data_IF_225311732016
#
_entry.id   IF_225311732016
#
_cell.length_a   1.000
_cell.length_b   1.000
_cell.length_c   1.000
_cell.angle_alpha   90.00
_cell.angle_beta   90.00
_cell.angle_gamma   90.00
#
_symmetry.space_group_name_H-M   'P 1'
#
loop_
_entity.id
_entity.type
_entity.pdbx_description
1 polymer ?
#
# COMPACT_ATOMS: atom_id res chain seq x y z
N UNK A 1 1.74 -32.86 -1.78
CA UNK A 1 0.19 -33.65 -0.87
C UNK A 1 0.54 -33.25 0.43
N UNK A 2 0.04 -32.15 0.76
CA UNK A 2 -0.53 -31.97 1.89
C UNK A 2 -0.48 -30.26 1.72
N UNK A 3 -2.45 -29.81 1.65
CA UNK A 3 -2.66 -28.33 2.49
C UNK A 3 -4.01 -28.72 2.87
N UNK A 4 -4.06 -29.37 4.04
CA UNK A 4 -5.38 -29.75 4.70
C UNK A 4 -4.83 -29.16 6.32
N UNK A 5 -4.23 -28.78 6.93
CA UNK A 5 -4.17 -28.18 8.54
C UNK A 5 -4.16 -26.96 8.34
N UNK A 6 -4.88 -25.96 8.48
CA UNK A 6 -4.35 -24.61 8.65
C UNK A 6 -5.82 -23.86 9.40
N UNK A 7 -7.23 -24.96 9.86
CA UNK A 7 -8.40 -24.16 10.05
C UNK A 7 -8.51 -24.33 11.90
N UNK A 8 -7.66 -25.12 12.20
CA UNK A 8 -7.64 -25.74 13.62
C UNK A 8 -7.44 -24.82 14.94
N UNK A 9 -6.18 -24.27 14.74
CA UNK A 9 -5.61 -23.52 16.17
C UNK A 9 -5.70 -22.16 16.36
N UNK A 10 -6.99 -21.36 15.85
CA UNK A 10 -7.05 -19.80 15.88
C UNK A 10 -8.20 -19.81 16.53
N UNK A 11 -8.48 -20.76 17.31
CA UNK A 11 -9.59 -20.38 18.01
C UNK A 11 -9.82 -20.90 19.48
N UNK A 12 -8.33 -21.22 20.23
CA UNK A 12 -7.97 -21.43 21.36
C UNK A 12 -6.92 -20.49 22.21
N UNK A 13 -6.59 -19.31 21.65
CA UNK A 13 -5.80 -17.97 22.40
C UNK A 13 -7.07 -16.80 22.18
N UNK A 14 -6.75 -16.25 23.59
CA UNK A 14 -7.69 -15.38 23.85
C UNK A 14 -7.14 -14.08 22.88
N UNK A 15 -8.17 -13.43 21.99
CA UNK A 15 -7.38 -12.27 21.68
C UNK A 15 -6.96 -11.28 22.63
N UNK A 16 -6.17 -10.31 22.76
CA UNK A 16 -5.18 -9.62 22.83
C UNK A 16 -5.88 -7.79 23.36
N UNK A 17 -6.76 -7.87 22.04
CA UNK A 17 -7.98 -6.52 22.24
C UNK A 17 -9.25 -7.11 21.65
N UNK A 18 -10.59 -6.44 22.94
CA UNK A 18 -11.68 -6.25 22.12
C UNK A 18 -12.11 -5.98 20.71
N UNK A 19 -11.69 -4.38 20.85
CA UNK A 19 -11.68 -3.63 19.80
C UNK A 19 -10.31 -2.97 19.55
N UNK A 20 -9.84 -3.17 18.10
CA UNK A 20 -9.07 -2.48 17.43
C UNK A 20 -9.27 -1.56 16.23
N UNK A 21 -8.51 -0.55 16.36
CA UNK A 21 -8.68 0.51 15.00
C UNK A 21 -7.70 -0.03 13.88
N UNK A 22 -8.53 0.01 12.44
CA UNK A 22 -7.20 -0.78 11.28
C UNK A 22 -7.35 1.17 10.56
N UNK A 23 -6.58 1.25 10.82
CA UNK A 23 -6.05 2.31 9.58
C UNK A 23 -5.51 2.73 8.58
N UNK A 24 -6.14 2.61 7.79
CA UNK A 24 -6.25 3.29 6.12
C UNK A 24 -5.09 4.28 5.48
N UNK A 25 -4.09 4.51 4.99
CA UNK A 25 -3.79 5.34 4.37
C UNK A 25 -3.34 5.46 3.09
N UNK A 26 -2.48 4.17 2.66
CA UNK A 26 -1.66 3.87 1.36
C UNK A 26 -1.89 2.83 0.64
N UNK A 27 -1.95 1.84 2.03
CA UNK A 27 -2.20 0.08 1.84
C UNK A 27 -3.59 0.13 1.36
N UNK A 28 -4.23 0.87 0.31
CA UNK A 28 -6.11 0.45 0.52
C UNK A 28 -6.31 -0.81 0.09
N UNK A 29 -6.67 -2.26 0.18
CA UNK A 29 -6.48 -3.07 -0.55
C UNK A 29 -7.02 -4.13 1.03
N UNK A 30 -7.59 -5.37 1.01
CA UNK A 30 -7.34 -6.09 2.02
C UNK A 30 -6.12 -6.99 1.61
N UNK A 31 -6.12 -7.66 0.42
CA UNK A 31 -5.06 -8.69 0.07
C UNK A 31 -3.69 -8.52 0.71
N UNK A 32 -3.18 -9.45 1.23
CA UNK A 32 -1.88 -9.09 1.70
C UNK A 32 -1.93 -7.96 2.52
N UNK A 33 -2.29 -7.36 3.27
CA UNK A 33 -2.38 -6.26 4.32
C UNK A 33 -1.86 -6.39 5.63
N UNK A 34 -0.96 -7.07 5.74
CA UNK A 34 0.10 -7.31 7.17
C UNK A 34 -0.87 -6.43 8.21
N UNK A 35 -0.69 -5.11 8.39
CA UNK A 35 -1.44 -4.49 9.38
C UNK A 35 -3.32 -5.01 9.58
N UNK A 36 -3.83 -5.05 8.57
CA UNK A 36 -5.10 -5.57 8.90
C UNK A 36 -5.56 -7.16 9.56
N UNK A 37 -4.44 -8.31 8.79
CA UNK A 37 -4.27 -9.31 9.19
C UNK A 37 -4.46 -8.96 10.77
N UNK A 38 -2.78 -8.75 11.26
CA UNK A 38 -2.77 -8.54 12.86
C UNK A 38 -3.79 -8.07 13.13
N UNK A 39 -4.22 -6.98 12.91
CA UNK A 39 -5.35 -6.44 13.69
C UNK A 39 -7.02 -7.53 13.71
N UNK A 40 -7.03 -8.31 12.55
CA UNK A 40 -8.33 -9.16 12.70
C UNK A 40 -7.73 -10.74 13.93
N UNK A 41 -6.33 -10.92 13.50
CA UNK A 41 -6.11 -12.00 14.51
C UNK A 41 -5.74 -11.85 16.23
N UNK A 42 -5.47 -10.35 16.14
CA UNK A 42 -4.97 -10.07 17.48
C UNK A 42 -6.70 -8.94 18.53
N UNK A 43 -7.81 -9.20 17.63
CA UNK A 43 -9.08 -8.35 18.37
C UNK A 43 -10.45 -8.93 17.59
N UNK A 44 -11.10 -9.07 18.64
CA UNK A 44 -12.40 -9.64 18.65
C UNK A 44 -13.27 -8.75 17.49
N UNK A 45 -13.11 -8.22 17.37
CA UNK A 45 -13.81 -6.52 16.43
C UNK A 45 -12.41 -5.53 16.13
N UNK A 46 -12.82 -5.56 14.85
CA UNK A 46 -11.85 -4.56 14.25
C UNK A 46 -12.26 -3.18 13.60
N UNK A 47 -12.02 -2.19 13.55
CA UNK A 47 -13.07 -1.14 13.23
C UNK A 47 -12.05 -0.15 11.95
N UNK A 48 -11.98 -0.76 10.64
CA UNK A 48 -11.61 -0.41 9.52
C UNK A 48 -11.98 1.30 9.07
N UNK A 49 -10.82 2.17 8.98
CA UNK A 49 -11.13 3.90 8.99
C UNK A 49 -10.01 3.98 8.32
N UNK A 50 -10.68 4.74 7.02
CA UNK A 50 -9.71 5.77 6.37
C UNK A 50 -10.57 7.64 6.85
N UNK A 51 -9.56 8.09 7.50
CA UNK A 51 -9.24 9.57 7.22
C UNK A 51 -8.92 10.84 6.04
N UNK A 52 -10.16 11.26 5.77
CA UNK A 52 -9.83 12.58 4.76
C UNK A 52 -8.95 13.26 5.46
N UNK A 53 -7.86 13.44 5.53
CA UNK A 53 -6.70 14.64 6.11
C UNK A 53 -7.00 15.93 4.96
N UNK A 54 -7.27 16.89 6.10
CA UNK A 54 -7.12 18.19 5.26
C UNK A 54 -6.09 19.00 4.52
N UNK A 55 -4.72 18.48 5.40
CA UNK A 55 -3.52 18.77 5.00
C UNK A 55 -3.08 17.98 3.92
N UNK A 56 -3.69 17.17 3.57
CA UNK A 56 -3.52 16.17 2.00
C UNK A 56 -4.10 16.69 0.85
N UNK A 57 -5.74 16.48 1.31
CA UNK A 57 -6.40 17.14 0.41
C UNK A 57 -6.50 19.04 0.15
N UNK A 58 -5.80 19.85 0.88
CA UNK A 58 -5.29 21.16 0.47
C UNK A 58 -4.30 21.59 -0.64
N UNK A 59 -3.44 19.90 -0.51
CA UNK A 59 -2.09 20.10 -1.26
C UNK A 59 -2.43 20.45 -2.65
N UNK A 60 -1.56 21.16 -3.40
CA UNK A 60 -1.33 21.84 -4.72
C UNK A 60 -1.17 20.73 -5.42
N UNK A 61 -0.72 19.42 -5.34
CA UNK A 61 -0.57 18.10 -6.15
C UNK A 61 -1.64 17.43 -6.14
N UNK A 62 -2.56 17.80 -5.50
CA UNK A 62 -3.74 16.39 -5.21
C UNK A 62 -4.58 16.74 -6.46
N UNK A 63 -4.26 16.64 -7.66
CA UNK A 63 -5.02 16.51 -8.80
C UNK A 63 -5.84 15.64 -8.60
N UNK A 64 -7.07 15.79 -9.65
CA UNK A 64 -8.52 15.62 -9.81
C UNK A 64 -8.78 13.60 -10.26
N UNK A 65 -7.74 13.61 -10.82
CA UNK A 65 -7.21 11.82 -11.35
C UNK A 65 -7.31 10.81 -10.71
N UNK A 66 -6.00 11.69 -9.41
CA UNK A 66 -5.58 11.31 -8.48
C UNK A 66 -6.49 10.70 -7.45
N UNK A 67 -7.42 11.74 -7.17
CA UNK A 67 -8.49 12.12 -6.04
C UNK A 67 -9.94 11.24 -6.27
N UNK A 68 -9.97 10.75 -7.87
CA UNK A 68 -10.88 10.27 -7.95
C UNK A 68 -10.16 8.93 -7.99
N UNK A 69 -9.17 8.11 -8.38
CA UNK A 69 -8.53 6.69 -8.29
C UNK A 69 -8.70 6.36 -6.66
N UNK A 70 -8.13 7.39 -5.85
CA UNK A 70 -8.62 7.00 -4.25
C UNK A 70 -9.82 6.95 -4.08
N UNK A 71 -11.06 7.74 -4.49
CA UNK A 71 -12.13 7.55 -3.72
C UNK A 71 -12.88 6.13 -4.91
N UNK A 72 -12.50 6.12 -5.61
CA UNK A 72 -12.52 4.38 -6.62
C UNK A 72 -12.54 3.45 -5.93
N UNK A 73 -10.62 3.22 -5.07
CA UNK A 73 -10.35 2.52 -4.34
C UNK A 73 -11.09 2.18 -3.19
N UNK A 74 -11.68 3.57 -2.20
CA UNK A 74 -12.12 3.46 -0.63
C UNK A 74 -13.37 2.66 -0.99
N UNK A 75 -13.97 2.85 -2.22
CA UNK A 75 -15.12 2.56 -2.18
C UNK A 75 -15.32 1.09 -2.64
N UNK A 76 -14.38 0.42 -3.82
CA UNK A 76 -14.12 -0.74 -3.70
C UNK A 76 -13.60 -1.31 -2.26
N UNK A 77 -12.87 -0.79 -1.68
CA UNK A 77 -12.61 -1.51 -0.12
C UNK A 77 -13.65 -1.73 0.83
N UNK A 78 -14.67 -0.75 0.57
CA UNK A 78 -15.97 -0.72 1.57
C UNK A 78 -16.84 -1.99 1.09
N UNK A 79 -16.73 -2.08 -0.34
CA UNK A 79 -17.36 -3.03 -1.06
C UNK A 79 -17.04 -4.80 -0.51
N UNK A 80 -15.71 -4.68 -0.95
CA UNK A 80 -15.23 -5.70 -0.04
C UNK A 80 -15.24 -6.25 1.71
N UNK A 81 -15.05 -4.81 2.08
CA UNK A 81 -15.75 -5.33 3.35
C UNK A 81 -16.81 -5.42 3.54
N UNK A 82 -17.71 -5.55 3.22
CA UNK A 82 -19.50 -5.33 3.46
C UNK A 82 -19.70 -6.96 3.34
N UNK A 83 -18.86 -7.76 2.23
CA UNK A 83 -18.92 -8.47 1.85
C UNK A 83 -18.53 -9.81 3.20
N UNK A 84 -17.80 -9.20 4.07
CA UNK A 84 -17.21 -9.71 5.05
C UNK A 84 -17.34 -9.54 6.05
N UNK A 85 -18.53 -8.94 6.28
CA UNK A 85 -19.60 -8.42 7.99
C UNK A 85 -18.83 -7.51 8.29
N UNK A 86 -18.42 -6.67 7.43
CA UNK A 86 -17.63 -5.34 8.15
C UNK A 86 -17.78 -4.10 7.08
N UNK A 87 -17.43 -3.28 7.24
CA UNK A 87 -18.16 -1.79 6.78
C UNK A 87 -16.43 -0.67 6.46
N UNK A 88 -15.78 0.17 6.19
CA UNK A 88 -14.95 1.48 5.87
C UNK A 88 -15.95 2.28 6.29
N UNK A 89 -15.30 2.50 7.83
CA UNK A 89 -15.25 4.09 8.68
C UNK A 89 -14.52 5.29 7.49
N UNK A 90 -15.61 6.19 7.54
CA UNK A 90 -14.89 7.42 6.99
C UNK A 90 -14.98 8.52 7.92
N UNK A 91 -13.81 9.40 8.37
CA UNK A 91 -13.67 10.79 8.89
C UNK A 91 -13.16 11.33 8.25
N UNK A 92 -13.29 12.87 8.76
CA UNK A 92 -12.64 14.20 8.05
C UNK A 92 -12.30 15.00 9.27
N UNK A 93 -10.82 15.29 8.75
CA UNK A 93 -10.35 16.00 10.05
C UNK A 93 -8.85 15.92 10.54
N UNK A 94 -8.41 16.14 11.48
CA UNK A 94 -6.95 16.04 11.69
C UNK A 94 -7.18 14.14 11.87
N UNK A 95 -5.56 14.02 11.84
CA UNK A 95 -6.06 12.16 12.04
C UNK A 95 -5.44 11.68 13.75
N UNK A 96 -4.89 12.70 14.29
CA UNK A 96 -4.67 12.82 15.90
C UNK A 96 -5.86 12.70 16.81
N UNK A 97 -6.83 13.67 15.85
CA UNK A 97 -7.63 14.30 16.86
C UNK A 97 -9.31 13.16 16.31
N UNK A 98 -8.99 12.51 14.81
CA UNK A 98 -9.98 11.94 14.58
C UNK A 98 -9.67 10.55 15.42
N UNK A 99 -8.56 10.18 15.19
CA UNK A 99 -8.36 9.03 16.11
C UNK A 99 -8.45 8.72 17.65
N UNK A 100 -7.91 9.94 17.95
CA UNK A 100 -8.77 10.00 19.57
C UNK A 100 -10.06 9.80 20.02
N UNK A 101 -10.80 10.26 19.14
CA UNK A 101 -12.22 10.48 19.00
C UNK A 101 -13.16 8.98 18.70
N UNK A 102 -12.10 8.19 17.76
CA UNK A 102 -12.40 7.00 17.59
C UNK A 102 -12.46 5.83 18.70
N UNK A 103 -11.01 6.02 19.52
CA UNK A 103 -10.62 4.98 20.70
C UNK A 103 -11.82 5.48 21.46
N UNK A 104 -12.36 6.57 21.84
CA UNK A 104 -13.67 7.02 23.17
C UNK A 104 -14.68 6.37 22.97
N UNK A 105 -15.01 6.36 21.16
CA UNK A 105 -16.24 6.10 20.59
C UNK A 105 -16.47 4.52 21.01
N UNK A 106 -14.95 3.87 20.78
CA UNK A 106 -15.33 2.18 20.35
C UNK A 106 -15.15 1.42 21.70
N UNK A 107 -13.84 1.73 22.61
CA UNK A 107 -13.37 1.05 23.27
C UNK A 107 -11.79 0.58 22.81
N UNK A 108 -11.38 1.02 21.87
CA UNK A 108 -10.72 0.46 21.58
C UNK A 108 -8.80 0.61 21.94
N UNK A 109 -8.64 -0.30 22.01
CA UNK A 109 -6.88 -0.58 23.22
C UNK A 109 -5.94 -0.77 22.22
N UNK A 110 -6.14 -0.94 20.69
CA UNK A 110 -4.95 -0.65 20.20
C UNK A 110 -5.07 -0.45 18.12
N UNK A 111 -4.01 -0.07 17.81
CA UNK A 111 -4.16 1.11 16.28
C UNK A 111 -2.89 0.17 15.64
N UNK A 112 -3.52 -0.42 14.37
CA UNK A 112 -2.81 -0.80 13.16
C UNK A 112 -2.58 -0.16 12.38
N UNK A 113 -1.81 -0.24 11.69
CA UNK A 113 -1.19 0.40 10.43
C UNK A 113 -0.38 -0.01 9.59
N UNK A 114 -0.27 0.73 8.15
CA UNK A 114 0.81 0.24 7.39
C UNK A 114 2.17 1.26 7.78
N UNK A 115 2.89 1.47 7.57
CA UNK A 115 4.25 2.16 7.95
C UNK A 115 4.26 3.26 6.87
N UNK A 116 4.73 5.04 7.06
CA UNK A 116 4.74 5.52 6.47
C UNK A 116 6.59 5.94 5.61
N UNK A 117 6.50 6.61 4.65
CA UNK A 117 8.05 6.85 4.37
C UNK A 117 8.24 8.49 3.79
N UNK A 118 7.18 8.79 3.72
CA UNK A 118 7.31 10.43 2.95
C UNK A 118 7.47 10.92 4.29
N UNK A 119 8.09 12.45 4.64
CA UNK A 119 8.22 13.20 5.84
C UNK A 119 7.18 13.80 6.60
N UNK A 120 5.79 13.62 6.15
CA UNK A 120 4.80 14.38 6.43
C UNK A 120 3.94 12.92 7.22
N UNK A 121 4.56 12.17 6.42
CA UNK A 121 3.28 11.09 7.22
C UNK A 121 3.95 10.36 8.01
N UNK A 122 5.21 10.48 7.75
CA UNK A 122 6.41 10.14 9.22
C UNK A 122 5.96 11.15 10.86
N UNK A 123 5.81 12.26 10.78
CA UNK A 123 5.90 13.36 11.11
C UNK A 123 4.00 12.72 11.95
N UNK A 124 3.57 12.44 11.13
CA UNK A 124 2.03 12.26 11.63
C UNK A 124 2.22 10.94 12.23
N UNK A 125 2.31 10.17 11.77
CA UNK A 125 2.50 8.80 12.36
C UNK A 125 3.21 8.56 14.12
N UNK A 126 4.46 9.71 14.18
CA UNK A 126 4.79 10.41 15.41
C UNK A 126 3.96 10.31 16.17
N UNK A 127 3.17 11.75 15.81
CA UNK A 127 2.53 12.54 16.38
C UNK A 127 0.90 11.42 17.18
N UNK A 128 0.60 10.76 15.89
CA UNK A 128 -0.37 9.93 16.31
C UNK A 128 0.13 9.09 18.05
N UNK A 129 1.19 7.85 17.30
CA UNK A 129 1.99 7.17 18.21
C UNK A 129 1.94 7.76 19.84
N UNK A 130 2.41 8.91 19.44
CA UNK A 130 2.92 9.87 20.95
C UNK A 130 1.17 9.55 21.62
N UNK A 131 0.37 10.62 21.11
CA UNK A 131 -0.94 10.72 21.61
C UNK A 131 -1.87 9.74 22.00
N UNK A 132 -1.68 8.64 21.38
CA UNK A 132 -2.78 7.39 21.78
C UNK A 132 -2.13 6.00 23.04
N UNK A 133 -0.74 6.27 22.80
CA UNK A 133 0.16 5.74 23.99
C UNK A 133 0.11 5.97 25.23
N UNK A 134 0.24 7.88 25.05
CA UNK A 134 -0.07 8.07 26.33
C UNK A 134 -1.26 7.91 27.00
N UNK A 135 -2.12 7.52 25.99
CA UNK A 135 -3.58 7.11 26.62
C UNK A 135 -3.37 5.53 27.17
N UNK A 136 -2.42 4.54 26.60
CA UNK A 136 -2.44 3.42 26.90
C UNK A 136 -2.96 2.65 25.59
N UNK A 137 -3.22 3.76 24.66
CA UNK A 137 -3.48 2.25 23.45
C UNK A 137 -2.16 2.38 22.90
N UNK A 138 -2.24 0.87 22.09
CA UNK A 138 -1.27 0.07 21.90
C UNK A 138 -1.04 0.29 20.42
N UNK A 139 0.29 1.02 19.82
CA UNK A 139 0.47 1.22 18.74
C UNK A 139 1.11 0.11 17.34
N UNK A 140 0.63 0.12 16.69
CA UNK A 140 1.03 -1.20 15.71
C UNK A 140 1.85 -1.11 14.08
N UNK A 141 2.51 -0.32 13.91
CA UNK A 141 3.17 0.22 12.39
C UNK A 141 3.68 -1.00 11.65
N UNK A 142 3.05 -1.60 10.77
CA UNK A 142 3.87 -3.02 10.03
C UNK A 142 4.21 -2.20 8.81
N UNK A 143 5.64 -2.97 8.31
CA UNK A 143 6.24 -3.01 6.68
C UNK A 143 4.86 -3.53 5.80
N UNK A 144 4.45 -2.67 5.24
CA UNK A 144 3.45 -3.47 4.07
C UNK A 144 3.50 -2.82 2.66
N UNK A 145 4.02 -1.15 2.26
CA UNK A 145 3.94 -0.70 1.93
C UNK A 145 5.46 -1.15 0.20
N UNK A 146 6.55 -1.51 1.18
CA UNK A 146 7.98 -1.69 0.24
C UNK A 146 7.78 -3.26 0.96
N UNK A 147 8.89 -3.89 -0.13
CA UNK A 147 9.17 -5.64 -0.61
C UNK A 147 10.37 -5.36 0.76
N UNK A 148 11.28 -4.46 0.85
CA UNK A 148 12.46 -4.04 1.72
C UNK A 148 12.43 -2.77 2.50
N UNK A 149 12.76 -2.85 3.91
CA UNK A 149 12.28 -1.47 4.60
C UNK A 149 14.06 -0.47 4.16
N UNK A 150 13.85 0.62 4.12
CA UNK A 150 14.87 1.46 3.80
C UNK A 150 15.98 1.39 4.98
N UNK A 151 15.78 1.00 6.13
CA UNK A 151 16.81 0.80 6.93
C UNK A 151 17.55 -0.88 6.95
N UNK A 152 16.81 -1.74 6.38
CA UNK A 152 17.66 -2.63 5.82
C UNK A 152 19.24 -3.44 5.18
N UNK A 153 18.56 -2.36 3.73
CA UNK A 153 19.61 -2.06 2.90
C UNK A 153 20.62 -1.13 3.27
N UNK A 154 21.72 -1.75 3.40
CA UNK A 154 22.77 -1.07 3.57
C UNK A 154 24.09 -1.59 2.89
N UNK A 155 25.36 -0.61 3.22
CA UNK A 155 26.70 -1.17 2.03
C UNK A 155 27.07 -1.82 3.20
N UNK A 156 28.20 -2.76 2.72
CA UNK A 156 29.29 -3.45 3.88
C UNK A 156 29.82 -2.21 4.67
N UNK A 157 29.74 -0.98 4.60
CA UNK A 157 29.98 -0.51 5.67
C UNK A 157 29.23 0.46 6.25
N UNK A 158 27.93 0.21 5.89
CA UNK A 158 26.65 0.51 7.15
C UNK A 158 26.23 1.61 6.90
N UNK A 159 26.70 2.23 5.70
CA UNK A 159 25.83 3.58 4.82
C UNK A 159 24.84 3.22 4.08
N UNK A 160 24.04 4.31 3.92
CA UNK A 160 22.94 4.68 2.85
C UNK A 160 23.62 4.00 1.75
N UNK A 161 22.69 3.76 0.41
CA UNK A 161 22.97 3.46 -1.44
C UNK A 161 22.91 4.79 -1.59
N UNK A 162 23.31 5.31 -2.05
CA UNK A 162 23.39 6.86 -3.12
C UNK A 162 23.42 6.39 -4.56
N UNK A 163 23.80 4.70 -4.78
CA UNK A 163 23.72 4.13 -6.49
C UNK A 163 23.35 2.95 -6.41
N UNK A 164 22.16 3.41 -7.83
CA UNK A 164 21.34 1.78 -7.53
C UNK A 164 21.39 0.29 -7.91
N UNK A 165 22.75 0.18 -8.91
CA UNK A 165 23.76 -0.77 -9.02
C UNK A 165 23.50 -1.95 -8.18
N UNK A 166 24.86 -1.19 -7.36
CA UNK A 166 24.78 -1.93 -5.86
C UNK A 166 23.94 -2.09 -4.87
N UNK A 167 22.90 -0.97 -4.78
CA UNK A 167 21.34 -1.61 -3.85
C UNK A 167 21.04 -2.57 -4.63
N UNK A 168 20.45 -2.81 -5.49
CA UNK A 168 19.93 -3.59 -6.49
C UNK A 168 19.90 -5.23 -6.17
N UNK A 169 21.53 -4.96 -6.22
CA UNK A 169 22.06 -6.32 -6.41
C UNK A 169 22.01 -7.03 -4.49
N UNK A 170 22.17 -6.01 -3.74
CA UNK A 170 21.47 -6.52 -2.36
C UNK A 170 20.16 -6.91 -1.98
N UNK A 171 19.51 -5.67 -2.86
CA UNK A 171 17.43 -6.03 -2.73
C UNK A 171 16.87 -6.83 -2.95
N UNK A 172 17.71 -7.74 -4.05
CA UNK A 172 17.73 -8.81 -5.24
C UNK A 172 17.88 -10.50 -4.08
N UNK A 173 18.84 -10.25 -2.99
CA UNK A 173 19.11 -11.09 -2.07
C UNK A 173 18.42 -11.01 -0.99
N UNK A 174 17.52 -9.93 -0.57
CA UNK A 174 16.53 -9.88 0.70
C UNK A 174 15.14 -11.07 0.47
N UNK A 175 14.98 -12.30 1.75
CA UNK A 175 14.06 -12.60 1.67
C UNK A 175 12.65 -11.72 1.78
N UNK A 176 11.99 -11.99 0.81
CA UNK A 176 10.61 -11.71 0.67
C UNK A 176 9.43 -12.60 0.96
N UNK A 177 8.61 -12.21 1.60
CA UNK A 177 7.80 -13.19 2.52
C UNK A 177 6.41 -13.52 1.43
N UNK A 178 5.96 -14.31 1.50
CA UNK A 178 4.85 -15.13 0.49
C UNK A 178 3.39 -14.17 0.58
N UNK A 179 2.93 -13.81 -0.13
CA UNK A 179 1.79 -13.09 0.03
C UNK A 179 0.72 -13.34 0.92
N UNK A 180 -0.01 -13.15 1.84
CA UNK A 180 -0.84 -13.49 2.82
C UNK A 180 -2.47 -13.57 2.28
N UNK A 181 -3.55 -14.31 1.79
CA UNK A 181 -4.97 -14.01 1.53
C UNK A 181 -5.06 -12.95 2.53
N UNK A 182 -6.47 -11.90 1.86
CA UNK A 182 -6.96 -11.29 2.63
C UNK A 182 -7.98 -12.09 3.90
N UNK A 183 -8.61 -11.41 5.10
CA UNK A 183 -8.98 -11.69 6.05
C UNK A 183 -10.56 -12.63 5.94
N UNK A 184 -11.09 -14.05 5.79
CA UNK A 184 -12.49 -13.84 5.36
C UNK A 184 -13.67 -13.64 5.70
N UNK A 185 -13.48 -13.00 7.00
CA UNK A 185 -14.18 -12.37 7.90
C UNK A 185 -13.18 -10.82 9.02
N UNK A 186 -14.23 -9.93 8.91
CA UNK A 186 -13.69 -8.66 9.40
C UNK A 186 -15.12 -8.31 10.05
N UNK A 187 -15.21 -8.31 11.30
CA UNK A 187 -16.07 -7.82 12.48
C UNK A 187 -15.71 -6.33 13.08
N UNK A 188 -17.06 -5.46 12.48
CA UNK A 188 -17.18 -4.13 13.07
C UNK A 188 -18.10 -4.23 14.11
N UNK A 189 -18.04 -3.57 14.92
CA UNK A 189 -18.63 -2.64 16.13
C UNK A 189 -20.36 -2.14 15.28
N UNK A 190 -21.57 -2.43 15.36
CA UNK A 190 -22.43 -2.13 15.08
C UNK A 190 -22.98 -0.23 15.39
N UNK A 191 -23.28 0.38 14.62
CA UNK A 191 -23.85 1.90 15.04
C UNK A 191 -22.72 3.02 14.84
N UNK A 192 -21.16 2.00 14.78
CA UNK A 192 -20.52 3.26 14.12
C UNK A 192 -20.73 4.64 13.13
N UNK A 193 -20.50 5.75 13.35
CA UNK A 193 -21.24 6.82 12.50
C UNK A 193 -20.23 6.93 11.27
N UNK A 194 -20.23 6.88 10.22
CA UNK A 194 -19.11 7.39 9.17
C UNK A 194 -19.81 8.31 8.33
N UNK A 195 -18.93 8.99 8.05
CA UNK A 195 -18.78 10.29 6.66
C UNK A 195 -19.47 9.43 5.35
N UNK A 196 -20.04 10.27 4.59
CA UNK A 196 -19.81 9.42 2.38
C UNK A 196 -19.16 9.40 2.05
N UNK A 197 -18.03 9.12 1.67
CA UNK A 197 -17.43 9.11 0.40
C UNK A 197 -17.51 10.32 -0.01
N UNK A 198 -16.78 11.46 -0.57
CA UNK A 198 -17.60 12.32 -1.39
C UNK A 198 -17.59 11.51 -2.86
N UNK A 199 -18.86 12.01 -3.01
CA UNK A 199 -19.29 11.41 -4.90
C UNK A 199 -18.45 12.24 -5.84
N UNK A 200 -17.80 11.46 -6.40
CA UNK A 200 -16.72 11.97 -7.48
C UNK A 200 -17.42 12.94 -8.33
N UNK A 201 -16.91 14.40 -8.93
CA UNK A 201 -17.83 14.97 -9.57
C UNK A 201 -17.65 14.23 -11.38
N UNK A 202 -18.94 14.28 -11.80
CA UNK A 202 -19.41 13.88 -13.14
C UNK A 202 -18.51 14.58 -13.67
N UNK A 203 -17.62 13.91 -14.28
CA UNK A 203 -16.01 14.10 -15.00
C UNK A 203 -16.20 16.07 -15.90
N UNK A 204 -15.76 16.73 -15.00
CA UNK A 204 -16.18 18.23 -15.81
C UNK A 204 -14.94 17.80 -16.57
N UNK A 205 -15.85 17.83 -18.34
CA UNK A 205 -15.58 17.25 -19.67
C UNK A 205 -14.33 18.65 -20.13
N UNK A 206 -12.91 17.47 -19.85
CA UNK A 206 -11.60 18.02 -20.53
C UNK A 206 -12.39 17.42 -21.87
N UNK A 207 -12.70 18.60 -22.91
CA UNK A 207 -12.85 17.76 -23.86
C UNK A 207 -11.49 17.44 -24.88
N UNK A 208 -11.55 16.24 -24.50
CA UNK A 208 -10.22 15.67 -25.19
C UNK A 208 -9.45 14.65 -24.44
N UNK A 209 -10.32 13.57 -25.79
CA UNK A 209 -9.60 11.90 -25.72
C UNK A 209 -9.03 10.95 -24.49
N UNK A 210 -10.22 11.16 -23.82
CA UNK A 210 -9.39 10.06 -22.21
C UNK A 210 -10.59 9.01 -22.53
N UNK A 211 -11.79 9.38 -23.11
CA UNK A 211 -12.72 8.03 -23.47
C UNK A 211 -12.17 6.73 -24.25
N UNK A 212 -10.79 6.85 -24.51
CA UNK A 212 -10.10 5.99 -25.61
C UNK A 212 -9.03 4.74 -24.73
N UNK A 213 -9.07 5.31 -23.39
CA UNK A 213 -7.64 4.52 -22.88
C UNK A 213 -8.87 3.33 -22.19
N UNK A 214 -7.94 2.03 -21.60
CA UNK A 214 -8.53 1.53 -20.36
C UNK A 214 -8.65 2.38 -19.63
N UNK A 215 -9.80 2.58 -18.94
CA UNK A 215 -10.30 3.27 -17.43
C UNK A 215 -9.42 3.08 -16.41
N UNK A 216 -8.13 3.79 -16.07
CA UNK A 216 -7.34 3.06 -15.04
C UNK A 216 -8.28 3.16 -13.48
N UNK A 217 -9.63 2.54 -13.27
CA UNK A 217 -10.12 2.37 -12.05
C UNK A 217 -9.23 2.00 -10.65
N UNK A 218 -9.35 2.81 -9.27
CA UNK A 218 -8.99 2.42 -8.63
C UNK A 218 -9.89 1.15 -8.10
N UNK A 219 -9.35 -0.49 -8.23
CA UNK A 219 -10.34 -1.20 -7.24
C UNK A 219 -8.66 -2.44 -7.60
N UNK A 220 -8.60 -3.84 -6.73
CA UNK A 220 -8.33 -4.43 -6.21
C UNK A 220 -8.53 -5.59 -7.80
N UNK A 221 -9.91 -5.72 -8.40
CA UNK A 221 -9.70 -6.32 -9.27
C UNK A 221 -9.37 -5.93 -10.57
N UNK A 222 -9.22 -4.56 -10.46
CA UNK A 222 -8.45 -3.82 -11.15
C UNK A 222 -7.27 -4.33 -11.88
N UNK A 223 -6.67 -4.15 -10.49
CA UNK A 223 -4.75 -4.21 -10.22
C UNK A 223 -4.75 -5.93 -10.69
N UNK A 224 -5.35 -6.94 -10.24
CA UNK A 224 -5.63 -8.15 -10.74
C UNK A 224 -5.50 -8.54 -12.11
N UNK A 225 -6.28 -7.35 -12.80
CA UNK A 225 -6.43 -8.02 -14.21
C UNK A 225 -5.27 -7.47 -14.66
N UNK A 226 -4.85 -6.05 -14.54
CA UNK A 226 -3.27 -5.35 -14.88
C UNK A 226 -2.39 -6.40 -14.99
N UNK A 227 -2.31 -7.14 -13.74
CA UNK A 227 -1.01 -8.59 -13.32
C UNK A 227 -1.10 -8.97 -13.75
N UNK A 228 -2.30 -9.67 -14.17
CA UNK A 228 -2.62 -10.93 -15.20
C UNK A 228 -2.50 -10.79 -16.63
N UNK A 229 -3.03 -9.73 -17.38
CA UNK A 229 -2.37 -9.52 -18.28
C UNK A 229 -1.12 -9.04 -18.70
N UNK A 230 -0.25 -8.11 -17.80
CA UNK A 230 1.46 -8.23 -17.83
C UNK A 230 2.27 -9.21 -18.22
N UNK A 231 1.62 -10.45 -16.60
CA UNK A 231 2.04 -11.17 -16.78
C UNK A 231 2.27 -12.65 -17.73
N UNK A 232 0.93 -12.49 -18.39
CA UNK A 232 0.76 -13.47 -19.64
C UNK A 232 1.24 -13.41 -20.81
N UNK A 233 1.69 -11.47 -21.15
CA UNK A 233 1.63 -11.18 -22.32
C UNK A 233 2.76 -10.35 -22.50
N UNK A 234 3.34 -9.59 -21.44
CA UNK A 234 4.23 -8.61 -21.53
C UNK A 234 5.59 -8.25 -21.12
N UNK A 235 5.37 -9.47 -19.99
CA UNK A 235 6.76 -9.32 -18.69
C UNK A 235 7.91 -10.22 -19.60
N UNK A 236 7.62 -10.85 -20.50
CA UNK A 236 8.55 -11.78 -20.99
C UNK A 236 9.51 -10.80 -22.24
N UNK A 237 8.83 -9.81 -22.62
CA UNK A 237 9.55 -8.99 -23.72
C UNK A 237 9.88 -6.94 -23.07
N UNK A 238 9.52 -7.21 -21.61
CA UNK A 238 9.67 -6.00 -20.92
C UNK A 238 10.70 -5.01 -21.15
N UNK A 239 12.14 -5.75 -21.59
CA UNK A 239 13.75 -5.48 -21.41
C UNK A 239 13.67 -4.73 -23.18
N UNK A 240 13.16 -4.65 -23.80
CA UNK A 240 12.76 -4.52 -25.10
C UNK A 240 11.89 -3.23 -25.00
N UNK A 241 10.40 -3.66 -25.18
CA UNK A 241 9.20 -3.03 -25.43
C UNK A 241 8.97 -1.74 -24.39
N UNK A 242 9.67 -1.92 -23.30
CA UNK A 242 9.29 -0.99 -22.08
C UNK A 242 10.30 0.58 -22.82
N UNK A 243 11.16 0.52 -23.76
CA UNK A 243 11.52 2.21 -24.52
C UNK A 243 10.56 2.65 -25.54
N UNK A 244 9.59 1.91 -25.61
CA UNK A 244 8.83 2.36 -27.04
C UNK A 244 7.92 2.82 -26.33
N UNK A 245 7.13 4.29 -26.60
CA UNK A 245 5.73 4.73 -25.35
C UNK A 245 5.09 4.29 -26.38
N UNK A 246 5.09 3.77 -28.12
CA UNK A 246 4.00 3.85 -29.06
C UNK A 246 3.39 2.12 -28.37
N UNK A 247 3.98 1.41 -27.88
CA UNK A 247 3.89 -0.28 -27.21
C UNK A 247 3.29 0.03 -25.80
N UNK A 248 2.10 -1.14 -25.89
CA UNK A 248 1.83 -1.22 -24.52
C UNK A 248 2.68 -2.46 -23.70
N UNK A 249 3.53 -2.09 -23.78
CA UNK A 249 5.30 -2.67 -23.23
C UNK A 249 5.23 -2.83 -21.70
N UNK A 250 4.28 -1.74 -20.65
CA UNK A 250 4.48 -1.81 -19.40
C UNK A 250 3.74 -2.70 -18.65
N UNK A 251 3.35 -2.56 -17.60
CA UNK A 251 2.55 -3.41 -16.53
C UNK A 251 1.45 -2.47 -15.99
N UNK A 252 1.41 -1.06 -16.65
CA UNK A 252 0.64 0.04 -15.98
C UNK A 252 -0.21 0.03 -14.79
N UNK A 253 0.72 -0.81 -13.62
CA UNK A 253 0.67 -0.86 -12.03
C UNK A 253 0.88 -0.06 -11.50
N UNK A 254 1.42 1.19 -11.57
CA UNK A 254 2.44 2.54 -10.81
C UNK A 254 1.11 2.97 -9.96
N UNK A 255 -0.09 3.37 -10.37
CA UNK A 255 -1.13 4.09 -9.34
C UNK A 255 -1.60 2.96 -8.91
N UNK A 256 -1.63 1.69 -9.04
CA UNK A 256 -2.37 0.59 -7.97
C UNK A 256 -1.14 0.38 -6.62
N UNK A 257 -0.06 0.44 -6.91
CA UNK A 257 1.09 0.57 -6.04
C UNK A 257 1.76 1.98 -5.39
N UNK A 258 0.85 2.37 -6.02
CA UNK A 258 1.53 4.19 -5.31
C UNK A 258 0.42 4.11 -3.99
N UNK A 259 -1.07 3.34 -4.39
CA UNK A 259 -1.89 3.90 -3.50
C UNK A 259 -2.42 1.98 -2.98
N UNK A 260 -1.61 1.93 -3.08
CA UNK A 260 -1.29 -0.11 -2.38
C UNK A 260 -2.40 -0.83 -2.54
N UNK A 261 -3.67 -0.61 -3.53
CA UNK A 261 -4.44 -1.48 -4.42
C UNK A 261 -3.86 -2.40 -4.47
N UNK A 262 -2.73 -2.64 -5.01
CA UNK A 262 -2.25 -3.88 -5.12
C UNK A 262 -0.87 -3.71 -3.94
N UNK A 263 -0.63 -5.21 -3.73
CA UNK A 263 0.55 -5.48 -2.95
C UNK A 263 2.12 -5.82 -3.49
N UNK A 264 2.90 -4.91 -3.33
CA UNK A 264 4.35 -5.40 -4.05
C UNK A 264 4.62 -6.80 -3.98
N UNK A 265 4.36 -7.41 -2.43
CA UNK A 265 4.42 -8.74 -2.90
C UNK A 265 3.85 -9.81 -3.17
N UNK A 266 2.74 -9.11 -4.14
CA UNK A 266 1.92 -10.12 -4.88
C UNK A 266 2.22 -10.21 -6.15
N UNK A 267 2.69 -8.55 -6.65
CA UNK A 267 3.17 -8.66 -7.62
C UNK A 267 4.48 -9.52 -7.75
N UNK A 268 5.77 -9.07 -6.50
CA UNK A 268 6.78 -9.59 -7.14
C UNK A 268 6.99 -11.13 -6.85
N UNK A 269 5.60 -11.63 -6.60
CA UNK A 269 5.51 -13.16 -5.99
C UNK A 269 5.21 -13.85 -7.28
N UNK A 270 3.72 -13.57 -8.00
CA UNK A 270 3.58 -13.11 -9.59
C UNK A 270 4.86 -13.19 -10.63
N UNK A 271 5.44 -12.05 -11.31
CA UNK A 271 6.73 -12.33 -11.80
C UNK A 271 7.73 -13.54 -11.63
N UNK A 272 8.03 -13.79 -10.15
CA UNK A 272 9.33 -14.30 -9.97
C UNK A 272 8.49 -16.09 -10.03
N UNK A 273 7.34 -16.20 -10.17
CA UNK A 273 6.47 -17.56 -10.58
C UNK A 273 6.69 -17.39 -12.25
N UNK A 274 6.55 -16.43 -12.64
CA UNK A 274 6.28 -16.38 -14.40
C UNK A 274 7.62 -16.52 -14.82
N UNK A 275 8.29 -15.82 -14.24
CA UNK A 275 10.04 -16.12 -14.73
C UNK A 275 10.25 -17.46 -14.68
N UNK A 276 9.97 -18.29 -13.78
CA UNK A 276 10.47 -19.57 -13.46
C UNK A 276 9.76 -20.60 -15.20
N UNK A 277 8.58 -20.16 -15.58
CA UNK A 277 8.46 -20.66 -16.29
C UNK A 277 8.63 -20.06 -18.01
N UNK A 278 9.39 -19.30 -17.84
CA UNK A 278 9.89 -18.32 -19.34
C UNK A 278 11.04 -19.24 -19.75
N UNK A 279 11.41 -19.07 -21.10
CA UNK A 279 12.64 -19.26 -21.53
C UNK A 279 13.73 -18.72 -21.36
N UNK A 280 15.25 -18.80 -21.48
CA UNK A 280 16.31 -18.08 -20.98
C UNK A 280 16.09 -16.22 -21.71
N UNK A 281 15.71 -16.48 -22.98
CA UNK A 281 15.43 -15.48 -23.65
C UNK A 281 14.52 -14.61 -23.15
N UNK A 282 13.52 -15.00 -22.46
CA UNK A 282 12.49 -13.95 -22.19
C UNK A 282 12.55 -13.97 -20.22
N UNK A 283 13.80 -14.76 -19.81
CA UNK A 283 14.01 -14.39 -18.24
C UNK A 283 14.35 -12.76 -18.16
N UNK A 284 14.88 -12.33 -19.26
CA UNK A 284 15.63 -10.96 -18.85
C UNK A 284 14.76 -9.97 -19.12
N UNK A 285 13.55 -9.99 -19.79
CA UNK A 285 11.96 -9.46 -19.34
C UNK A 285 11.58 -9.09 -17.86
N UNK A 286 11.76 -10.36 -17.28
CA UNK A 286 11.07 -10.24 -15.93
C UNK A 286 12.22 -9.69 -15.14
N UNK A 287 13.64 -10.44 -14.92
CA UNK A 287 14.72 -9.95 -14.21
C UNK A 287 14.65 -7.86 -14.70
N UNK A 288 14.43 -7.37 -15.77
CA UNK A 288 14.21 -6.02 -15.97
C UNK A 288 13.20 -5.46 -15.22
N UNK A 289 12.19 -6.01 -14.91
CA UNK A 289 11.08 -5.73 -14.80
C UNK A 289 11.18 -5.39 -12.92
N UNK A 290 11.62 -6.62 -12.93
CA UNK A 290 12.00 -6.79 -10.95
C UNK A 290 12.82 -5.67 -10.70
N UNK A 291 14.03 -5.30 -11.65
CA UNK A 291 14.86 -3.90 -11.23
C UNK A 291 13.72 -2.86 -11.17
N UNK A 292 13.05 -2.27 -12.17
CA UNK A 292 11.98 -1.66 -12.19
C UNK A 292 10.88 -1.50 -10.52
N UNK A 293 10.80 -2.71 -9.93
CA UNK A 293 10.06 -3.11 -8.72
C UNK A 293 11.51 -2.23 -7.83
N UNK A 294 12.86 -2.71 -7.88
CA UNK A 294 13.77 -2.24 -6.68
C UNK A 294 14.12 -0.88 -6.95
N UNK A 295 13.77 -0.59 -8.15
CA UNK A 295 14.08 1.45 -8.47
C UNK A 295 12.61 1.68 -7.59
N UNK A 296 11.94 1.81 -7.13
CA UNK A 296 10.29 2.09 -6.55
C UNK A 296 11.38 2.26 -5.02
N UNK A 297 11.94 0.78 -4.62
CA UNK A 297 12.29 1.07 -2.92
C UNK A 297 13.40 1.72 -2.87
N UNK A 298 14.41 1.73 -4.05
CA UNK A 298 15.25 2.67 -3.73
C UNK A 298 15.00 4.33 -3.49
N UNK A 299 14.18 4.72 -4.53
CA UNK A 299 13.93 5.91 -4.35
C UNK A 299 12.79 6.29 -2.84
N UNK A 300 12.22 5.28 -2.08
CA UNK A 300 11.69 5.27 -1.40
C UNK A 300 13.39 5.30 -0.21
N UNK A 301 14.00 4.42 -0.42
CA UNK A 301 14.62 4.43 0.88
C UNK A 301 15.60 5.53 1.15
N UNK A 302 16.16 6.42 -0.72
CA UNK A 302 16.49 7.72 -0.60
C UNK A 302 15.65 8.78 0.30
N UNK A 303 14.41 9.13 -0.08
CA UNK A 303 13.72 9.83 0.57
C UNK A 303 13.79 9.97 1.88
N UNK A 304 13.93 8.55 2.36
CA UNK A 304 13.52 8.03 3.94
C UNK A 304 15.09 8.82 4.52
N UNK A 305 16.04 9.19 4.39
CA UNK A 305 17.50 8.93 4.93
C UNK A 305 18.06 10.41 4.62
N UNK A 306 17.42 11.05 2.98
CA UNK A 306 17.45 11.84 2.79
C UNK A 306 16.22 12.98 2.90
N UNK A 307 15.34 13.22 3.57
CA UNK A 307 14.46 14.04 3.89
C UNK A 307 14.18 15.70 2.73
N UNK A 308 15.16 16.34 2.74
CA UNK A 308 15.78 17.74 2.05
C UNK A 308 15.21 17.40 0.79
N UNK A 309 15.66 15.74 -0.03
CA UNK A 309 15.23 15.89 -1.40
C UNK A 309 13.60 16.35 -1.64
N UNK A 310 12.84 16.49 -0.54
CA UNK A 310 11.41 16.95 -0.82
C UNK A 310 11.68 18.05 -1.60
N UNK A 311 12.37 19.08 -1.06
CA UNK A 311 12.56 20.58 -1.43
C UNK A 311 13.51 20.74 -1.99
N UNK A 312 14.95 20.03 -2.15
CA UNK A 312 16.61 20.75 -2.09
C UNK A 312 16.76 19.56 -3.38
N UNK A 313 18.00 19.98 -4.00
CA UNK A 313 18.80 19.07 -4.78
C UNK A 313 19.42 17.94 -3.87
N UNK A 314 19.42 16.77 -4.34
CA UNK A 314 20.46 15.68 -3.99
C UNK A 314 21.51 15.99 -3.17
N UNK A 315 22.28 16.55 -4.14
CA UNK A 315 23.78 16.72 -3.74
C UNK A 315 22.98 18.35 -3.71
N UNK A 316 23.71 18.95 -1.89
CA UNK A 316 23.74 20.54 -2.01
C UNK A 316 24.68 21.31 -3.08
N UNK A 317 25.60 20.83 -4.03
CA UNK A 317 26.82 21.58 -4.45
C UNK A 317 25.02 22.33 -5.78
N UNK A 318 24.22 21.77 -6.18
CA UNK A 318 23.42 22.19 -7.07
C UNK A 318 22.08 23.34 -6.34
N UNK A 319 22.10 22.83 -5.12
CA UNK A 319 21.29 24.58 -3.99
C UNK A 319 21.76 25.74 -4.92
N UNK A 320 21.16 26.61 -5.83
CA UNK A 320 21.51 27.61 -6.21
C UNK A 320 22.17 28.77 -5.06
#
# INVERSE_FOLDING_TARGET
MFPEQIDGYHSLVAKQHKVALFWFRRSIRLDDNRALIEAVVNADQVVPIFILDPTILAHTTTGQARTRFLFEALGDVDTSLRQRGSRLIVRHGQPVAELERLVEETGATAVFFGREYEPYGRERDAKVSEALEKRGVAVRPFSDHLLTEPEDIRTKGGTVYTVFTPYKRVWLEQPIDSPAPAPKRVITPDNLHSEALPKLPNSVGVAGSLDQQPKVTGSEAAAARWLSAFLENCVGEYDTDRNFPAMEGTSRLSAYLKFGVVSPRRVFAGVQEKRKSLGLDKKLGADTWLSELAWRDFYYQILFHFPHVVGNAFRPAYNG
#
